data_IF_369593359456
#
_entry.id   IF_369593359456
#
_cell.length_a   1.000
_cell.length_b   1.000
_cell.length_c   1.000
_cell.angle_alpha   90.00
_cell.angle_beta   90.00
_cell.angle_gamma   90.00
#
_symmetry.space_group_name_H-M   'P 1'
#
loop_
_entity.id
_entity.type
_entity.pdbx_description
1 polymer ?
#
# COMPACT_ATOMS: atom_id res chain seq x y z
N UNK A 1 -0.03 -6.73 -3.65
CA UNK A 1 -0.41 -5.65 -3.94
C UNK A 1 1.04 -4.29 -3.61
N UNK A 2 1.21 -3.81 -3.90
CA UNK A 2 2.15 -2.89 -3.72
C UNK A 2 1.89 -1.02 -4.03
N UNK A 3 1.92 -0.31 -3.23
CA UNK A 3 1.82 1.04 -3.17
C UNK A 3 3.28 1.79 -2.68
N UNK A 4 3.01 2.79 -3.29
CA UNK A 4 4.32 3.81 -3.05
C UNK A 4 3.96 4.93 -2.97
N UNK A 5 4.59 5.96 -2.10
CA UNK A 5 4.53 7.47 -1.60
C UNK A 5 4.72 8.26 -2.95
N UNK A 6 4.08 9.63 -3.03
CA UNK A 6 4.50 10.14 -3.76
C UNK A 6 5.69 10.56 -3.55
N UNK A 7 6.66 10.37 -5.07
CA UNK A 7 7.85 10.58 -5.10
C UNK A 7 8.64 10.24 -4.94
N UNK A 8 8.38 8.67 -3.64
CA UNK A 8 9.12 7.79 -2.89
C UNK A 8 9.32 8.37 -1.93
N UNK A 9 9.03 9.10 -1.66
CA UNK A 9 9.77 9.96 0.50
C UNK A 9 9.51 9.07 1.55
N UNK A 10 10.28 8.97 1.67
CA UNK A 10 10.61 8.11 3.09
C UNK A 10 9.66 8.37 4.35
N UNK A 11 8.17 8.88 4.00
CA UNK A 11 7.00 9.07 5.34
C UNK A 11 7.14 8.55 5.98
N UNK A 12 7.06 6.97 5.91
CA UNK A 12 6.42 5.86 6.67
C UNK A 12 7.01 6.27 7.74
N UNK A 13 6.37 6.08 8.98
CA UNK A 13 7.17 5.70 10.32
C UNK A 13 6.28 4.71 10.89
N UNK A 14 6.78 3.96 12.16
CA UNK A 14 6.30 2.93 12.77
C UNK A 14 4.36 3.17 13.42
N UNK A 15 4.17 4.35 13.78
CA UNK A 15 3.18 4.80 13.91
C UNK A 15 1.75 5.02 12.83
N UNK A 16 2.70 5.36 11.58
CA UNK A 16 1.59 5.62 10.23
C UNK A 16 1.40 4.06 9.61
N UNK A 17 2.42 3.36 9.74
CA UNK A 17 2.81 1.59 9.53
C UNK A 17 1.01 1.17 9.76
N UNK A 18 1.19 1.41 11.38
CA UNK A 18 0.67 0.17 12.11
C UNK A 18 -1.00 0.94 11.98
N UNK A 19 -1.66 2.06 12.23
CA UNK A 19 -2.44 2.71 11.67
C UNK A 19 -2.94 2.56 10.24
N UNK A 20 -2.38 2.35 9.50
CA UNK A 20 -2.41 2.18 7.70
C UNK A 20 -2.88 0.47 7.78
N UNK A 21 -1.91 0.09 8.45
CA UNK A 21 -2.62 -1.57 8.68
C UNK A 21 -4.45 -1.62 9.27
N UNK A 22 -4.54 -1.21 10.17
CA UNK A 22 -6.06 -0.70 10.88
C UNK A 22 -7.18 -0.41 9.54
N UNK A 23 -6.70 0.71 8.75
CA UNK A 23 -7.48 1.42 7.65
C UNK A 23 -7.43 0.17 6.85
N UNK A 24 -6.61 -0.15 5.98
CA UNK A 24 -6.96 -1.58 4.89
C UNK A 24 -8.04 -2.23 5.58
N UNK A 25 -7.14 -3.24 7.42
CA UNK A 25 -8.01 -4.35 7.35
C UNK A 25 -9.24 -4.12 7.41
N UNK A 26 -9.76 -2.77 8.38
CA UNK A 26 -11.36 -2.43 8.20
C UNK A 26 -11.81 -1.81 6.60
N UNK A 27 -10.82 -1.53 5.15
CA UNK A 27 -12.03 -1.33 4.21
C UNK A 27 -11.76 -2.47 3.40
N UNK A 28 -11.14 -3.59 3.50
CA UNK A 28 -10.75 -4.41 2.77
C UNK A 28 -12.28 -5.71 3.22
N UNK A 29 -12.30 -5.22 4.74
CA UNK A 29 -13.91 -5.71 5.36
C UNK A 29 -14.86 -5.89 4.74
N UNK A 30 -15.29 -4.11 4.47
CA UNK A 30 -16.03 -3.49 3.80
C UNK A 30 -16.38 -3.82 2.20
N UNK A 31 -15.37 -4.27 1.19
CA UNK A 31 -15.07 -4.92 0.38
C UNK A 31 -15.03 -6.47 0.18
N UNK A 32 -15.79 -6.89 1.14
CA UNK A 32 -15.33 -8.49 1.43
C UNK A 32 -14.74 -9.32 1.16
N UNK A 33 -13.45 -8.61 1.02
CA UNK A 33 -12.00 -8.82 1.12
C UNK A 33 -11.58 -9.33 2.12
N UNK A 34 -10.16 -10.20 2.53
CA UNK A 34 -9.76 -10.45 3.75
C UNK A 34 -8.43 -9.92 3.35
N UNK A 35 -7.27 -9.66 4.24
CA UNK A 35 -6.28 -9.19 4.61
C UNK A 35 -5.33 -9.89 5.32
N UNK A 36 -4.79 -10.90 4.41
CA UNK A 36 -3.84 -11.50 4.90
C UNK A 36 -2.40 -11.53 5.45
N UNK A 37 -1.73 -10.27 4.14
CA UNK A 37 -0.68 -9.42 5.42
C UNK A 37 -0.45 -8.44 4.97
N UNK A 38 0.27 -7.67 5.86
CA UNK A 38 0.80 -6.11 5.88
C UNK A 38 2.33 -6.25 6.02
N UNK A 39 2.84 -5.38 5.10
CA UNK A 39 4.15 -5.16 5.66
C UNK A 39 4.58 -3.47 4.96
N UNK A 40 5.55 -2.70 5.32
CA UNK A 40 5.52 -1.63 4.96
C UNK A 40 7.35 -1.14 5.11
N UNK A 41 7.94 -0.12 4.21
CA UNK A 41 9.20 0.30 4.21
C UNK A 41 8.50 1.98 4.51
N UNK A 42 9.93 2.88 4.17
CA UNK A 42 9.64 4.09 4.34
C UNK A 42 9.27 5.16 3.48
N UNK A 43 9.44 4.18 2.55
CA UNK A 43 8.64 4.60 1.32
C UNK A 43 7.71 3.79 0.58
N UNK A 44 7.15 2.93 0.81
CA UNK A 44 5.87 1.84 0.10
C UNK A 44 5.42 1.22 1.50
N UNK A 45 4.48 0.48 0.61
CA UNK A 45 3.81 -0.80 1.55
C UNK A 45 3.38 -2.02 0.67
N UNK A 46 3.39 -3.00 1.34
CA UNK A 46 3.09 -4.42 0.86
C UNK A 46 1.98 -4.80 1.32
N UNK A 47 0.60 -5.25 0.46
CA UNK A 47 -1.04 -5.61 0.74
C UNK A 47 -0.72 -6.75 0.00
N UNK A 48 -1.02 -8.04 0.92
CA UNK A 48 -1.59 -9.56 -0.02
C UNK A 48 -2.66 -9.59 1.04
N UNK A 49 -4.14 -10.00 0.09
CA UNK A 49 -5.60 -9.59 0.32
C UNK A 49 -6.01 -10.84 -0.34
N UNK A 50 -6.82 -11.52 0.01
CA UNK A 50 -7.94 -12.23 -0.57
C UNK A 50 -9.14 -11.48 -1.27
N UNK A 51 -9.69 -11.64 -2.35
CA UNK A 51 -10.69 -10.87 -2.78
C UNK A 51 -12.11 -11.92 -3.90
N UNK A 52 -13.15 -11.52 -3.51
CA UNK A 52 -13.78 -12.16 -4.68
C UNK A 52 -14.33 -11.31 -6.08
N UNK A 53 -14.03 -13.01 -7.53
CA UNK A 53 -13.48 -12.10 -8.55
C UNK A 53 -14.26 -11.41 -9.49
N UNK A 54 -15.46 -11.27 -8.72
CA UNK A 54 -16.50 -10.44 -9.14
C UNK A 54 -16.15 -8.79 -8.64
N UNK A 55 -14.92 -8.70 -7.86
CA UNK A 55 -14.31 -7.05 -7.57
C UNK A 55 -13.97 -7.15 -8.19
N UNK A 56 -14.37 -5.63 -8.90
CA UNK A 56 -13.15 -5.02 -10.09
C UNK A 56 -12.06 -4.26 -9.17
N UNK A 57 -11.05 -4.69 -9.59
CA UNK A 57 -9.90 -4.80 -8.90
C UNK A 57 -9.00 -3.61 -8.49
N UNK A 58 -9.46 -2.92 -9.89
CA UNK A 58 -9.09 -1.16 -10.10
C UNK A 58 -10.02 -0.35 -8.99
N UNK A 59 -11.08 -0.74 -8.88
CA UNK A 59 -12.15 0.28 -8.21
C UNK A 59 -11.60 0.26 -6.75
N UNK A 60 -11.38 -1.33 -6.55
CA UNK A 60 -11.17 -1.49 -4.72
C UNK A 60 -9.23 -0.81 -4.70
N UNK A 61 -8.73 -0.73 -5.68
CA UNK A 61 -6.73 -0.35 -5.32
C UNK A 61 -7.61 1.51 -4.88
N UNK A 62 -8.16 1.72 -6.04
CA UNK A 62 -8.61 3.07 -6.02
C UNK A 62 -9.12 3.95 -4.80
N UNK A 63 -10.02 2.67 -4.33
CA UNK A 63 -10.70 3.05 -2.99
C UNK A 63 -9.64 3.18 -1.99
N UNK A 64 -9.07 2.34 -1.86
CA UNK A 64 -8.00 1.89 -0.99
C UNK A 64 -6.57 3.21 -1.01
N UNK A 65 -6.22 3.13 -2.07
CA UNK A 65 -5.25 4.59 -2.59
C UNK A 65 -5.94 6.09 -1.37
N UNK A 66 -7.40 5.99 -1.76
CA UNK A 66 -7.98 7.43 -1.55
C UNK A 66 -8.46 7.70 -0.39
N UNK A 67 -9.15 6.44 0.51
CA UNK A 67 -9.71 6.66 1.74
C UNK A 67 -8.16 6.57 2.74
N UNK A 68 -7.30 5.86 2.42
CA UNK A 68 -6.19 5.56 3.23
C UNK A 68 -5.04 6.81 3.11
N UNK A 69 -5.19 8.19 2.05
CA UNK A 69 -4.62 9.17 1.80
C UNK A 69 -5.31 10.42 2.61
N UNK A 70 -6.83 9.86 2.49
CA UNK A 70 -7.46 11.19 3.25
C UNK A 70 -6.95 11.30 4.52
N UNK A 71 -7.30 9.95 5.41
CA UNK A 71 -7.15 9.39 6.67
C UNK A 71 -6.22 10.08 7.23
N UNK A 72 -4.79 9.26 5.99
CA UNK A 72 -3.47 9.65 6.58
C UNK A 72 -3.34 10.95 6.39
N UNK A 73 -3.64 11.52 5.65
CA UNK A 73 -2.86 13.10 5.62
C UNK A 73 -3.44 14.14 6.59
N UNK A 74 -4.87 13.45 7.26
CA UNK A 74 -6.01 13.99 8.25
C UNK A 74 -5.41 13.64 10.15
N UNK A 75 -4.76 13.06 9.89
CA UNK A 75 -4.08 12.21 11.60
C UNK A 75 -3.05 12.57 11.59
N UNK A 76 -1.96 13.00 10.42
CA UNK A 76 -0.55 12.99 10.70
C UNK A 76 -0.52 14.63 9.70
N UNK A 77 -1.43 15.24 9.63
CA UNK A 77 -1.02 16.65 9.15
C UNK A 77 0.24 16.91 9.15
N UNK A 78 0.52 17.72 10.35
CA UNK A 78 2.05 18.21 10.49
C UNK A 78 3.39 17.20 10.29
N UNK A 79 3.39 16.28 10.44
CA UNK A 79 4.24 15.89 10.33
C UNK A 79 4.21 15.51 8.55
N UNK A 80 3.41 15.45 7.97
CA UNK A 80 3.42 15.11 6.48
C UNK A 80 3.52 16.15 5.70
N UNK A 81 3.11 17.90 6.11
CA UNK A 81 3.68 18.89 6.00
C UNK A 81 5.31 19.17 5.86
N UNK A 82 6.13 18.37 6.43
CA UNK A 82 7.49 18.63 6.44
C UNK A 82 7.92 17.66 5.08
N UNK A 83 7.22 17.07 4.53
CA UNK A 83 7.10 16.36 3.45
C UNK A 83 6.79 16.30 2.10
N UNK A 84 5.60 16.89 2.24
CA UNK A 84 4.59 17.67 1.04
C UNK A 84 4.08 18.92 1.04
N UNK A 85 3.97 19.66 0.20
CA UNK A 85 3.63 21.07 -0.06
C UNK A 85 2.38 21.21 -0.35
N UNK A 86 1.67 19.88 -0.91
CA UNK A 86 0.15 19.80 -1.66
C UNK A 86 -0.59 18.70 -0.98
N UNK A 87 -1.47 18.38 -1.26
CA UNK A 87 -2.18 17.47 -0.83
C UNK A 87 -2.26 16.06 -1.58
N UNK A 88 -1.09 15.36 -1.35
CA UNK A 88 -0.36 14.26 -1.98
C UNK A 88 -0.08 13.03 -0.85
N UNK A 89 -0.36 11.70 -1.20
CA UNK A 89 0.39 10.95 -0.09
C UNK A 89 0.69 10.20 -1.17
N UNK A 90 -0.48 8.95 -2.31
CA UNK A 90 0.43 8.12 -2.93
C UNK A 90 0.85 8.52 -4.39
N UNK A 91 1.85 7.63 -5.39
CA UNK A 91 2.07 7.91 -6.10
C UNK A 91 0.58 7.28 -7.13
N UNK A 92 0.68 8.36 -8.35
CA UNK A 92 -0.22 7.44 -9.29
C UNK A 92 -0.35 5.87 -9.81
N UNK A 93 0.86 5.47 -9.73
CA UNK A 93 0.84 3.79 -10.24
C UNK A 93 0.96 3.27 -8.94
N UNK A 94 0.33 1.81 -9.21
CA UNK A 94 0.38 0.68 -8.30
C UNK A 94 1.07 -0.72 -8.62
N UNK A 95 1.46 -1.06 -7.97
CA UNK A 95 1.48 -2.69 -8.43
C UNK A 95 0.81 -4.05 -7.94
N UNK A 96 -0.02 -4.65 -9.06
CA UNK A 96 -1.07 -5.67 -8.58
C UNK A 96 -0.67 -7.01 -8.86
N UNK A 97 -0.39 -8.17 -8.67
CA UNK A 97 -0.31 -9.54 -8.94
C UNK A 97 -1.53 -10.54 -8.40
N UNK A 98 -1.79 -11.23 -9.32
CA UNK A 98 -2.36 -12.39 -8.64
C UNK A 98 -0.85 -13.75 -8.42
N UNK A 99 -1.31 -13.94 -6.92
CA UNK A 99 -0.33 -15.03 -6.72
C UNK A 99 -1.38 -16.32 -6.40
N UNK A 100 -1.01 -16.60 -7.37
CA UNK A 100 -1.49 -18.33 -7.48
C UNK A 100 -1.27 -19.46 -6.28
N UNK A 101 -1.81 -19.24 -5.61
CA UNK A 101 -1.61 -20.58 -4.22
C UNK A 101 -0.30 -20.04 -3.44
N UNK A 102 0.63 -18.74 -4.00
CA UNK A 102 2.25 -18.70 -3.90
C UNK A 102 1.92 -17.76 -2.50
N UNK A 103 2.93 -18.60 -1.33
CA UNK A 103 3.27 -17.85 0.10
C UNK A 103 4.01 -16.20 -0.24
N UNK A 104 4.21 -15.61 0.96
CA UNK A 104 5.04 -14.70 0.90
C UNK A 104 6.39 -14.73 0.31
N UNK A 105 6.96 -15.98 1.07
CA UNK A 105 8.33 -16.47 0.18
C UNK A 105 9.15 -15.77 -0.85
N UNK A 106 7.58 -16.51 -1.92
CA UNK A 106 8.15 -16.22 -3.68
C UNK A 106 7.73 -14.75 -3.81
N UNK A 107 7.39 -14.12 -3.35
CA UNK A 107 7.30 -12.22 -3.57
C UNK A 107 8.40 -11.81 -2.51
N UNK A 108 9.21 -12.53 -1.96
CA UNK A 108 10.36 -12.10 -1.46
C UNK A 108 11.40 -12.43 -2.57
N UNK A 109 11.62 -13.41 -3.25
CA UNK A 109 12.09 -14.25 -4.62
C UNK A 109 11.84 -12.86 -5.29
N UNK A 110 10.38 -12.15 -6.13
CA UNK A 110 11.02 -10.97 -6.77
C UNK A 110 11.15 -9.69 -6.64
N UNK A 111 11.32 -9.43 -5.10
CA UNK A 111 11.87 -7.88 -4.76
C UNK A 111 13.22 -8.37 -4.89
N UNK A 112 13.75 -9.41 -4.54
CA UNK A 112 15.21 -9.89 -4.41
C UNK A 112 16.21 -9.79 -5.92
N UNK A 113 15.04 -10.24 -6.65
CA UNK A 113 15.62 -10.29 -8.29
C UNK A 113 14.85 -9.16 -8.45
N UNK A 114 14.98 -7.55 -8.15
CA UNK A 114 14.71 -6.62 -8.87
C UNK A 114 15.70 -5.72 -9.08
N UNK A 115 16.61 -6.03 -8.08
CA UNK A 115 18.03 -4.88 -7.83
C UNK A 115 18.92 -5.81 -8.97
N UNK A 116 18.79 -4.62 -10.00
CA UNK A 116 20.42 -4.31 -10.82
C UNK A 116 20.27 -4.12 -12.38
N UNK A 117 20.23 -3.02 -12.61
CA UNK A 117 21.02 -2.90 -14.21
C UNK A 117 22.43 -2.98 -13.75
N UNK A 118 23.23 -4.19 -15.28
CA UNK A 118 24.25 -3.92 -15.51
C UNK A 118 24.73 -2.88 -15.75
N UNK A 119 25.41 -1.97 -15.05
CA UNK A 119 26.88 -1.14 -15.85
C UNK A 119 27.78 -1.86 -15.93
#
# INVERSE_FOLDING_TARGET
MVLTTKYRRKVFNAEMLNRLHEILEELLGKWDCKLIEFNGETDHVHALFQYHPDVALSNLVNNLKSVTSRKLRQEFTDYLATFYWKDVFWNGFYFVASCGGVTISTLKQYIENQDRPKG
#
